data_IF_284631948710
#
_entry.id   IF_284631948710
#
_cell.length_a   1.000
_cell.length_b   1.000
_cell.length_c   1.000
_cell.angle_alpha   90.00
_cell.angle_beta   90.00
_cell.angle_gamma   90.00
#
_symmetry.space_group_name_H-M   'P 1'
#
loop_
_entity.id
_entity.type
_entity.pdbx_description
1 polymer ?
#
# COMPACT_ATOMS: atom_id res chain seq x y z
N UNK A 1 4.75 -13.87 -7.91
CA UNK A 1 4.86 -12.97 -7.03
C UNK A 1 5.55 -11.36 -7.63
N UNK A 2 6.81 -11.42 -8.60
CA UNK A 2 7.29 -10.50 -9.38
C UNK A 2 6.29 -9.08 -10.41
N UNK A 3 5.22 -9.57 -10.66
CA UNK A 3 4.26 -8.43 -11.53
C UNK A 3 3.76 -7.96 -10.92
N UNK A 4 3.08 -8.53 -9.64
CA UNK A 4 2.23 -7.66 -8.46
C UNK A 4 3.00 -6.53 -7.72
N UNK A 5 3.69 -6.91 -7.30
CA UNK A 5 4.65 -6.03 -6.47
C UNK A 5 5.60 -4.65 -7.70
N UNK A 6 4.98 -4.91 -9.35
CA UNK A 6 5.71 -4.28 -10.18
C UNK A 6 4.17 -3.07 -10.15
N UNK A 7 2.75 -3.28 -10.06
CA UNK A 7 1.32 -2.84 -10.29
C UNK A 7 1.37 -1.85 -8.63
N UNK A 8 2.07 -1.96 -7.76
CA UNK A 8 1.85 -1.45 -6.47
C UNK A 8 2.94 -0.48 -6.65
N UNK A 9 4.06 -0.94 -6.89
CA UNK A 9 5.14 -0.01 -7.31
C UNK A 9 4.84 0.97 -8.02
N UNK A 10 4.18 1.22 -9.51
CA UNK A 10 4.06 1.83 -9.97
C UNK A 10 2.89 2.88 -10.12
N UNK A 11 2.06 2.70 -8.84
CA UNK A 11 0.70 3.23 -8.17
C UNK A 11 1.76 4.08 -7.21
N UNK A 12 2.32 4.02 -6.60
CA UNK A 12 3.86 4.46 -5.42
C UNK A 12 4.56 5.59 -6.41
N UNK A 13 4.91 5.30 -7.68
CA UNK A 13 5.76 6.15 -8.28
C UNK A 13 4.90 7.28 -8.65
N UNK A 14 3.37 6.56 -9.07
CA UNK A 14 2.56 7.86 -10.03
C UNK A 14 2.56 8.96 -8.97
N UNK A 15 2.33 8.74 -7.34
CA UNK A 15 1.89 9.31 -6.67
C UNK A 15 2.98 10.20 -5.91
N UNK A 16 4.00 9.26 -5.88
CA UNK A 16 5.30 10.31 -5.30
C UNK A 16 5.96 11.05 -6.80
N UNK A 17 5.51 11.13 -8.27
CA UNK A 17 5.94 11.91 -9.35
C UNK A 17 5.16 13.14 -9.14
N UNK A 18 4.02 13.09 -8.35
CA UNK A 18 2.85 14.32 -8.18
C UNK A 18 3.25 14.97 -7.31
N UNK A 19 3.79 14.47 -6.15
CA UNK A 19 4.41 14.84 -4.77
C UNK A 19 5.92 15.99 -5.65
N UNK A 20 6.55 15.18 -6.30
CA UNK A 20 7.96 15.81 -6.85
C UNK A 20 7.12 17.59 -7.47
N UNK A 21 6.01 17.21 -8.42
CA UNK A 21 5.73 17.96 -9.55
C UNK A 21 5.12 19.38 -8.92
N UNK A 22 4.52 18.77 -7.76
CA UNK A 22 4.08 19.64 -6.59
C UNK A 22 5.27 20.72 -5.90
N UNK A 23 5.95 19.74 -5.45
CA UNK A 23 7.32 20.74 -5.24
C UNK A 23 7.92 21.76 -5.43
N UNK A 24 8.10 21.35 -7.23
CA UNK A 24 8.51 21.74 -7.99
C UNK A 24 8.32 23.10 -8.37
N UNK A 25 6.55 22.71 -8.79
CA UNK A 25 5.86 23.86 -8.88
C UNK A 25 5.81 24.93 -7.54
N UNK A 26 5.70 24.56 -6.22
CA UNK A 26 5.56 25.20 -5.17
C UNK A 26 6.80 26.19 -5.29
N UNK A 27 7.71 25.46 -5.53
CA UNK A 27 9.39 26.56 -5.33
C UNK A 27 9.40 27.64 -6.15
N UNK A 28 8.68 27.67 -7.94
CA UNK A 28 9.30 27.99 -9.05
C UNK A 28 8.03 29.08 -9.09
N UNK A 29 6.82 28.75 -8.50
CA UNK A 29 5.37 29.87 -8.20
C UNK A 29 5.80 30.66 -7.47
N UNK A 30 6.55 30.60 -5.84
CA UNK A 30 6.41 30.73 -4.43
C UNK A 30 7.54 31.58 -4.53
N UNK A 31 8.28 32.40 -5.14
CA UNK A 31 9.57 32.98 -5.05
C UNK A 31 9.60 34.34 -3.86
N UNK A 32 8.78 34.42 -3.34
CA UNK A 32 8.26 35.38 -2.13
C UNK A 32 8.61 34.38 -0.11
N UNK A 33 8.51 32.97 -0.62
CA UNK A 33 8.40 32.67 0.58
C UNK A 33 9.57 32.36 1.27
N UNK A 34 9.57 32.09 2.35
CA UNK A 34 10.63 32.15 3.58
C UNK A 34 11.81 31.61 2.99
N UNK A 35 13.06 31.78 3.43
CA UNK A 35 14.29 30.98 2.85
C UNK A 35 14.20 29.17 3.79
N UNK A 36 13.50 29.93 5.05
CA UNK A 36 13.42 28.29 5.89
C UNK A 36 11.88 27.38 5.34
N UNK A 37 11.29 27.76 4.32
CA UNK A 37 9.92 27.21 3.71
C UNK A 37 11.18 26.44 2.62
N UNK A 38 11.60 27.13 1.61
CA UNK A 38 12.36 27.19 0.46
C UNK A 38 13.29 26.29 0.72
N UNK A 39 14.38 26.19 1.59
CA UNK A 39 15.10 24.66 2.14
C UNK A 39 14.59 23.62 2.49
N UNK A 40 13.22 23.98 3.27
CA UNK A 40 12.23 22.40 3.44
C UNK A 40 12.00 21.57 2.19
N UNK A 41 11.37 22.52 1.45
CA UNK A 41 10.89 22.18 -0.18
C UNK A 41 12.17 21.74 -0.49
N UNK A 42 13.11 22.49 -0.42
CA UNK A 42 13.72 21.18 -0.91
C UNK A 42 14.37 20.30 -0.72
N UNK A 43 14.45 20.06 0.43
CA UNK A 43 15.02 18.78 1.01
C UNK A 43 13.98 17.51 0.83
N UNK A 44 12.62 17.97 0.72
CA UNK A 44 11.49 16.81 0.86
C UNK A 44 11.33 16.77 -1.18
N UNK A 45 11.84 17.79 -1.92
CA UNK A 45 12.34 17.10 -3.45
C UNK A 45 13.12 16.52 -3.65
N UNK A 46 14.58 16.69 -2.75
CA UNK A 46 15.55 15.40 -2.78
C UNK A 46 15.17 14.49 -2.53
N UNK A 47 14.19 14.12 -1.52
CA UNK A 47 13.97 12.60 -0.81
C UNK A 47 13.03 12.07 -1.91
N UNK A 48 12.44 12.78 -2.54
CA UNK A 48 10.87 12.14 -3.57
C UNK A 48 11.64 11.97 -4.69
N UNK A 49 12.60 12.85 -5.32
CA UNK A 49 13.50 12.50 -6.24
C UNK A 49 14.39 10.70 -5.65
N UNK A 50 14.92 10.94 -4.30
CA UNK A 50 15.58 9.74 -4.77
C UNK A 50 14.48 8.42 -4.35
N UNK A 51 13.25 8.76 -3.82
CA UNK A 51 12.39 7.92 -4.12
C UNK A 51 11.95 7.47 -5.09
N UNK A 52 11.79 8.03 -5.60
CA UNK A 52 11.63 7.70 -7.43
C UNK A 52 12.23 7.27 -7.85
N UNK A 53 13.71 7.37 -7.97
CA UNK A 53 14.94 6.13 -8.37
C UNK A 53 14.83 5.04 -7.77
N UNK A 54 14.48 4.72 -6.42
CA UNK A 54 14.26 3.79 -5.31
C UNK A 54 13.04 2.69 -6.30
N UNK A 55 11.88 3.10 -6.79
CA UNK A 55 11.29 2.95 -7.22
C UNK A 55 10.79 2.51 -8.93
N UNK A 56 11.84 3.51 -9.12
CA UNK A 56 12.26 2.84 -10.92
C UNK A 56 12.99 2.08 -10.85
N UNK A 57 13.97 1.67 -10.39
CA UNK A 57 15.31 0.68 -9.91
C UNK A 57 15.00 -0.69 -10.09
N UNK A 58 13.21 -0.52 -8.70
CA UNK A 58 12.97 -2.02 -8.17
C UNK A 58 11.91 -2.23 -9.18
N UNK A 59 11.52 -1.41 -9.81
CA UNK A 59 10.10 -1.55 -10.97
C UNK A 59 11.02 -2.46 -12.09
N UNK A 60 12.04 -1.27 -12.67
CA UNK A 60 13.24 -1.94 -13.56
C UNK A 60 13.66 -3.34 -13.73
N UNK A 61 13.38 -3.72 -11.54
CA UNK A 61 14.37 -5.19 -11.10
C UNK A 61 13.40 -5.89 -11.65
N UNK A 62 11.85 -5.65 -11.68
CA UNK A 62 10.91 -6.76 -11.60
C UNK A 62 10.69 -6.36 -13.32
N UNK A 63 11.16 -5.49 -14.05
CA UNK A 63 10.82 -5.88 -15.41
C UNK A 63 11.78 -6.90 -16.40
N UNK A 64 13.65 -6.68 -15.45
CA UNK A 64 14.11 -7.50 -16.30
C UNK A 64 14.13 -8.66 -15.44
N UNK A 65 13.51 -9.29 -14.42
CA UNK A 65 13.13 -10.53 -14.52
C UNK A 65 11.80 -11.16 -15.43
N UNK A 66 11.70 -10.67 -16.24
CA UNK A 66 11.03 -10.98 -17.31
C UNK A 66 11.47 -11.17 -18.84
N UNK A 67 12.90 -10.74 -18.75
CA UNK A 67 13.48 -10.15 -19.57
C UNK A 67 15.20 -11.21 -19.93
N UNK A 68 15.68 -11.73 -18.36
CA UNK A 68 16.81 -12.96 -17.92
C UNK A 68 15.86 -14.20 -17.95
N UNK A 69 15.39 -14.84 -19.15
CA UNK A 69 15.41 -15.69 -19.16
C UNK A 69 15.77 -16.21 -20.24
N UNK A 70 17.08 -16.03 -20.58
CA UNK A 70 17.83 -16.66 -21.64
C UNK A 70 19.08 -17.20 -20.87
N UNK A 71 19.12 -17.81 -19.52
CA UNK A 71 20.80 -17.99 -19.19
C UNK A 71 20.22 -19.38 -18.07
N UNK A 72 20.36 -20.41 -18.08
CA UNK A 72 19.57 -21.64 -17.52
C UNK A 72 20.45 -21.80 -16.49
N UNK A 73 20.33 -21.54 -15.04
CA UNK A 73 19.52 -21.64 -14.24
C UNK A 73 18.72 -21.22 -12.77
N UNK A 74 18.54 -22.17 -11.99
CA UNK A 74 17.39 -22.80 -11.02
C UNK A 74 15.98 -21.29 -10.92
N UNK A 75 15.59 -22.41 -11.06
CA UNK A 75 14.02 -22.85 -10.15
C UNK A 75 13.20 -21.30 -10.19
N UNK A 76 12.46 -20.94 -11.14
CA UNK A 76 11.20 -19.87 -10.70
C UNK A 76 9.78 -20.32 -11.15
N UNK A 77 8.95 -20.99 -10.60
CA UNK A 77 8.40 -20.83 -11.53
C UNK A 77 7.05 -19.46 -11.81
N UNK A 78 6.75 -19.60 -13.44
CA UNK A 78 6.11 -18.49 -13.85
C UNK A 78 4.63 -18.27 -13.25
N UNK A 79 4.41 -17.58 -11.98
CA UNK A 79 3.41 -17.63 -11.71
C UNK A 79 1.95 -16.91 -12.85
N UNK A 80 0.87 -17.58 -12.86
CA UNK A 80 0.21 -17.77 -14.03
C UNK A 80 -0.86 -16.87 -13.58
N UNK A 81 -1.49 -15.51 -14.40
CA UNK A 81 -2.81 -14.94 -13.60
C UNK A 81 -3.39 -15.02 -12.81
N UNK A 82 -4.05 -16.24 -12.74
CA UNK A 82 -4.44 -17.49 -11.97
C UNK A 82 -4.24 -16.90 -10.13
N UNK A 83 -2.64 -17.55 -10.03
CA UNK A 83 -2.06 -16.95 -8.97
C UNK A 83 -1.75 -15.99 -8.53
N UNK A 84 -2.03 -15.13 -9.53
CA UNK A 84 -2.17 -13.79 -9.31
C UNK A 84 -3.19 -13.52 -8.51
N UNK A 85 -4.46 -13.72 -9.52
CA UNK A 85 -5.82 -13.20 -8.47
C UNK A 85 -6.12 -14.19 -7.17
N UNK A 86 -5.69 -15.44 -7.10
CA UNK A 86 -5.67 -15.85 -5.72
C UNK A 86 -4.73 -15.03 -4.67
N UNK A 87 -3.34 -14.53 -4.62
CA UNK A 87 -2.40 -13.81 -4.00
C UNK A 87 -3.48 -12.60 -3.44
N UNK A 88 -4.03 -12.26 -4.52
CA UNK A 88 -4.29 -10.72 -3.77
C UNK A 88 -5.61 -10.90 -3.24
N UNK A 89 -6.63 -11.96 -3.82
CA UNK A 89 -7.43 -12.04 -2.58
C UNK A 89 -7.04 -12.99 -1.37
N UNK A 90 -5.99 -13.21 -0.55
CA UNK A 90 -5.46 -14.04 0.00
C UNK A 90 -4.47 -12.69 1.05
N UNK A 91 -4.14 -11.76 0.04
CA UNK A 91 -3.56 -10.32 1.02
C UNK A 91 -4.74 -9.66 1.94
N UNK A 92 -5.73 -9.57 0.65
CA UNK A 92 -6.72 -8.62 1.20
C UNK A 92 -7.34 -9.48 2.78
N UNK A 93 -7.71 -10.89 2.84
CA UNK A 93 -8.14 -11.95 3.48
C UNK A 93 -6.98 -11.59 5.16
N UNK A 94 -5.62 -11.43 5.13
CA UNK A 94 -5.22 -11.86 6.06
C UNK A 94 -5.06 -10.19 6.74
N UNK A 95 -4.96 -8.71 5.25
CA UNK A 95 -5.37 -7.24 6.04
C UNK A 95 -6.87 -7.60 6.76
N UNK A 96 -7.50 -8.08 6.18
CA UNK A 96 -9.39 -7.87 6.96
C UNK A 96 -8.86 -8.30 8.02
N UNK A 97 -8.50 -9.46 8.05
CA UNK A 97 -8.01 -10.17 9.62
C UNK A 97 -6.94 -9.56 10.56
N UNK A 98 -6.09 -8.55 9.89
CA UNK A 98 -5.90 -7.83 11.35
C UNK A 98 -6.72 -6.49 11.44
N UNK A 99 -7.39 -6.33 10.67
CA UNK A 99 -8.54 -4.93 11.19
C UNK A 99 -9.63 -5.91 11.96
N UNK A 100 -9.93 -6.83 11.56
CA UNK A 100 -11.29 -7.17 12.86
C UNK A 100 -10.35 -7.39 14.33
N UNK A 101 -9.19 -8.33 14.39
CA UNK A 101 -8.46 -7.71 15.70
C UNK A 101 -7.92 -6.75 16.31
N UNK A 102 -7.76 -5.97 15.50
CA UNK A 102 -7.74 -4.26 16.03
C UNK A 102 -9.15 -3.44 16.67
N UNK A 103 -10.36 -3.97 15.36
CA UNK A 103 -11.45 -3.77 16.08
C UNK A 103 -12.12 -4.09 17.32
N UNK A 104 -11.35 -5.70 17.73
CA UNK A 104 -12.03 -6.25 18.67
C UNK A 104 -11.06 -5.64 19.93
N UNK A 105 -9.68 -5.33 19.99
CA UNK A 105 -8.48 -4.49 20.87
C UNK A 105 -8.98 -3.30 21.08
N UNK A 106 -9.98 -2.66 19.90
CA UNK A 106 -10.22 -0.97 20.41
C UNK A 106 -11.74 -1.19 21.27
N UNK A 107 -12.84 -2.37 21.29
CA UNK A 107 -13.71 -2.44 21.44
C UNK A 107 -13.28 -3.16 23.23
N UNK A 108 -12.20 -3.92 23.52
CA UNK A 108 -11.89 -3.79 24.65
C UNK A 108 -11.05 -3.16 25.45
N UNK A 109 -10.58 -2.10 24.96
CA UNK A 109 -10.16 -0.81 25.48
C UNK A 109 -10.57 0.04 25.61
N UNK A 110 -11.81 0.25 25.02
CA UNK A 110 -12.93 1.53 25.26
C UNK A 110 -14.48 0.70 26.10
N UNK A 111 -14.10 -0.13 26.43
CA UNK A 111 -15.10 -1.01 27.29
C UNK A 111 -14.32 -1.11 28.82
N UNK A 112 -13.34 -1.03 28.86
CA UNK A 112 -12.41 -0.53 30.02
C UNK A 112 -12.11 0.90 30.67
N UNK A 113 -12.28 1.44 29.63
CA UNK A 113 -12.37 2.77 30.28
C UNK A 113 -13.15 3.56 31.23
N UNK A 114 -12.75 4.38 31.75
CA UNK A 114 -13.73 4.85 32.91
C UNK A 114 -14.60 5.90 32.70
N UNK A 115 -14.06 6.63 31.42
CA UNK A 115 -15.08 7.64 30.71
C UNK A 115 -15.54 6.96 29.56
N UNK A 116 -16.87 6.95 29.12
CA UNK A 116 -17.81 6.16 27.89
C UNK A 116 -17.59 7.19 27.40
N UNK A 117 -16.74 6.55 25.49
CA UNK A 117 -16.96 6.78 24.62
C UNK A 117 -17.99 5.86 23.96
N UNK A 118 -19.25 6.25 23.68
CA UNK A 118 -20.03 5.68 23.25
C UNK A 118 -19.94 5.60 21.67
N UNK A 119 -19.36 6.41 21.20
CA UNK A 119 -19.43 6.92 19.33
C UNK A 119 -18.08 5.92 19.08
N UNK A 120 -17.04 6.05 20.11
CA UNK A 120 -15.76 5.10 19.48
C UNK A 120 -15.59 3.61 19.79
N UNK A 121 -16.63 3.84 20.86
CA UNK A 121 -17.41 2.15 20.69
C UNK A 121 -18.22 1.47 19.50
N UNK A 122 -18.96 2.50 19.17
CA UNK A 122 -19.86 2.09 17.90
C UNK A 122 -19.31 2.19 16.51
N UNK A 123 -18.42 2.98 16.54
CA UNK A 123 -17.63 2.97 15.07
C UNK A 123 -16.33 1.86 14.85
N UNK A 124 -15.72 1.48 16.18
CA UNK A 124 -15.35 0.14 16.47
C UNK A 124 -15.92 -1.12 15.90
N UNK A 125 -16.84 -0.83 16.66
CA UNK A 125 -18.55 -2.23 16.37
C UNK A 125 -18.57 -2.53 14.59
N UNK A 126 -19.18 -1.15 14.18
CA UNK A 126 -19.17 -0.88 12.76
C UNK A 126 -17.88 -1.46 12.31
N UNK A 127 -16.67 -1.06 12.68
CA UNK A 127 -15.81 -1.68 11.80
C UNK A 127 -15.54 -3.32 11.55
N UNK A 128 -15.72 -3.70 12.89
CA UNK A 128 -15.92 -4.99 13.20
C UNK A 128 -16.37 -6.10 11.98
N UNK A 129 -17.43 -5.54 11.86
CA UNK A 129 -18.78 -6.44 11.16
C UNK A 129 -18.41 -5.86 9.95
N UNK A 130 -18.56 -4.97 9.36
CA UNK A 130 -17.76 -5.03 8.24
C UNK A 130 -16.84 -5.48 7.51
N UNK A 131 -15.42 -5.58 8.51
CA UNK A 131 -14.89 -6.17 8.09
C UNK A 131 -14.72 -7.76 8.15
N UNK A 132 -15.84 -8.47 9.02
CA UNK A 132 -16.13 -9.57 8.94
C UNK A 132 -16.83 -9.87 7.59
N UNK A 133 -17.85 -9.35 7.14
CA UNK A 133 -18.68 -9.02 6.04
C UNK A 133 -17.69 -9.47 4.75
N UNK A 134 -16.86 -8.34 4.82
CA UNK A 134 -15.79 -8.55 3.70
C UNK A 134 -15.02 -9.76 3.48
N UNK A 135 -14.64 -10.29 4.82
CA UNK A 135 -13.43 -11.77 4.95
C UNK A 135 -15.04 -12.84 4.18
N UNK A 136 -15.89 -12.77 4.56
CA UNK A 136 -16.83 -13.79 3.94
C UNK A 136 -16.90 -13.73 2.43
N UNK A 137 -16.88 -12.14 2.17
CA UNK A 137 -16.92 -11.94 0.29
C UNK A 137 -15.63 -12.66 -0.04
N UNK A 138 -14.65 -12.16 0.37
CA UNK A 138 -12.74 -12.46 0.28
C UNK A 138 -13.39 -14.07 -0.17
N UNK A 139 -13.41 -15.34 1.06
CA UNK A 139 -13.69 -16.27 1.65
C UNK A 139 -14.67 -16.66 -0.20
N UNK A 140 -15.12 -16.34 -0.29
CA UNK A 140 -16.48 -16.94 -1.17
C UNK A 140 -15.79 -16.67 -2.54
N UNK A 141 -15.08 -14.98 -2.76
CA UNK A 141 -14.72 -15.19 -4.34
C UNK A 141 -13.17 -16.37 -4.53
N UNK A 142 -12.50 -16.78 -3.27
CA UNK A 142 -11.39 -17.50 -3.08
C UNK A 142 -11.58 -18.90 -3.37
N UNK A 143 -12.86 -19.41 -2.90
CA UNK A 143 -13.74 -20.86 -3.73
C UNK A 143 -13.62 -21.04 -4.93
N UNK A 144 -13.75 -19.75 -5.81
CA UNK A 144 -14.13 -20.16 -7.40
C UNK A 144 -12.91 -20.42 -7.87
N UNK A 145 -11.40 -20.48 -7.19
CA UNK A 145 -10.44 -20.45 -7.63
C UNK A 145 -9.63 -21.94 -7.14
N UNK A 146 -10.17 -22.70 -5.89
CA UNK A 146 -9.95 -23.60 -5.35
C UNK A 146 -11.00 -24.88 -5.48
#
# INVERSE_FOLDING_TARGET
MCRRSGVYRLKDLEKEMKVKDGLEKFMSSNTSASRRYLEDSKNMLDDSKAKIALLRMQIEKIAHQGYEINSPTAGSESKSQLDIVIDDLLFRLWKEAAIIEGAKNMIKILRAQKKADHKGLSDAQQTLILSEEKVELILLALRKYM
#
